data_IF_998617672145
#
_entry.id   IF_998617672145
#
_cell.length_a   1.000
_cell.length_b   1.000
_cell.length_c   1.000
_cell.angle_alpha   90.00
_cell.angle_beta   90.00
_cell.angle_gamma   90.00
#
_symmetry.space_group_name_H-M   'P 1'
#
loop_
_entity.id
_entity.type
_entity.pdbx_description
1 polymer ?
#
# COMPACT_ATOMS: atom_id res chain seq x y z
N UNK A 1 15.54 49.78 -19.99
CA UNK A 1 16.92 49.83 -18.94
C UNK A 1 16.52 49.69 -17.76
N UNK A 2 15.70 49.34 -17.16
CA UNK A 2 15.35 49.68 -15.56
C UNK A 2 16.73 48.90 -14.34
N UNK A 3 17.13 49.73 -14.11
CA UNK A 3 17.67 49.88 -13.08
C UNK A 3 17.69 50.08 -11.46
N UNK A 4 16.64 49.11 -11.08
CA UNK A 4 16.01 49.54 -9.90
C UNK A 4 16.68 48.30 -8.98
N UNK A 5 18.22 48.23 -8.56
CA UNK A 5 19.30 47.91 -8.01
C UNK A 5 18.45 48.35 -6.69
N UNK A 6 17.43 48.18 -5.72
CA UNK A 6 16.88 47.93 -4.67
C UNK A 6 18.27 47.50 -3.59
N UNK A 7 18.47 49.35 -2.83
CA UNK A 7 19.55 48.76 -1.44
C UNK A 7 19.18 48.51 -0.55
N UNK A 8 19.52 46.72 -0.83
CA UNK A 8 19.07 45.61 0.98
C UNK A 8 20.04 46.57 1.58
N UNK A 9 18.81 46.77 2.90
CA UNK A 9 19.53 47.15 4.09
C UNK A 9 20.15 46.42 5.17
N UNK A 10 20.81 46.76 6.23
CA UNK A 10 21.50 46.04 7.27
C UNK A 10 20.52 44.61 7.40
N UNK A 11 19.48 44.93 7.61
CA UNK A 11 18.45 44.15 8.45
C UNK A 11 17.83 43.25 7.37
N UNK A 12 17.95 43.11 6.46
CA UNK A 12 17.34 42.69 5.09
C UNK A 12 18.67 41.44 4.91
N UNK A 13 19.66 41.87 5.28
CA UNK A 13 21.31 40.87 5.05
C UNK A 13 21.25 40.22 6.12
N UNK A 14 21.18 40.18 7.66
CA UNK A 14 20.86 39.77 8.81
C UNK A 14 19.68 38.83 8.91
N UNK A 15 18.44 39.15 8.03
CA UNK A 15 17.70 38.16 8.18
C UNK A 15 18.31 36.86 6.96
N UNK A 16 18.78 37.11 5.75
CA UNK A 16 19.43 36.45 5.43
C UNK A 16 19.92 35.77 5.74
N UNK A 17 21.11 36.11 6.64
CA UNK A 17 21.97 35.04 7.47
C UNK A 17 21.45 34.53 8.03
N UNK A 18 20.50 34.65 9.17
CA UNK A 18 19.63 34.11 9.99
C UNK A 18 19.10 32.48 8.97
N UNK A 19 18.21 33.00 8.03
CA UNK A 19 17.78 31.87 7.48
C UNK A 19 18.56 30.78 6.84
N UNK A 20 20.10 31.39 5.93
CA UNK A 20 21.02 30.68 5.57
C UNK A 20 21.42 29.89 7.17
N UNK A 21 21.51 30.29 8.20
CA UNK A 21 22.02 29.68 9.15
C UNK A 21 20.64 28.73 9.55
N UNK A 22 19.37 28.75 9.86
CA UNK A 22 18.20 28.06 9.70
C UNK A 22 18.38 26.84 9.08
N UNK A 23 18.64 26.64 7.66
CA UNK A 23 18.64 25.78 6.61
C UNK A 23 19.70 24.88 6.68
N UNK A 24 20.70 25.55 7.10
CA UNK A 24 22.19 24.61 7.03
C UNK A 24 23.18 24.23 8.32
N UNK A 25 22.39 24.87 9.73
CA UNK A 25 22.98 24.48 10.80
C UNK A 25 22.34 23.95 11.79
N UNK A 26 22.17 22.84 11.51
CA UNK A 26 21.24 21.91 12.80
C UNK A 26 20.81 22.19 13.78
N UNK A 27 22.42 22.66 14.51
CA UNK A 27 22.17 22.94 16.28
C UNK A 27 21.93 23.97 16.80
N UNK A 28 22.00 25.11 15.39
CA UNK A 28 21.79 26.43 15.52
C UNK A 28 20.02 26.38 15.00
N UNK A 29 19.26 25.84 14.58
CA UNK A 29 17.63 25.15 14.09
C UNK A 29 17.42 25.05 15.49
N UNK A 30 17.93 24.06 16.18
CA UNK A 30 17.45 23.47 17.26
C UNK A 30 17.34 24.17 18.46
N UNK A 31 18.56 25.04 18.63
CA UNK A 31 18.48 26.34 19.28
C UNK A 31 17.32 26.84 19.04
N UNK A 32 17.31 27.97 18.10
CA UNK A 32 16.30 28.84 17.53
C UNK A 32 14.57 27.88 17.98
N UNK A 33 14.84 26.52 17.89
CA UNK A 33 13.10 26.26 18.15
C UNK A 33 13.02 26.25 19.86
N UNK A 34 14.16 25.45 20.64
CA UNK A 34 13.69 25.67 21.84
C UNK A 34 13.70 26.63 22.49
N UNK A 35 14.12 28.10 21.78
CA UNK A 35 14.18 29.89 22.67
C UNK A 35 12.35 29.82 21.89
N UNK A 36 11.74 29.95 20.87
CA UNK A 36 10.37 29.67 20.59
C UNK A 36 9.52 28.89 21.39
N UNK A 37 10.09 27.90 21.90
CA UNK A 37 9.44 27.12 23.07
C UNK A 37 9.31 25.81 22.30
N UNK A 38 10.01 25.11 21.29
CA UNK A 38 9.41 23.71 20.87
C UNK A 38 10.39 22.93 20.63
N UNK A 39 10.50 21.67 21.83
CA UNK A 39 11.16 21.30 21.96
C UNK A 39 11.72 19.85 20.64
N UNK A 40 12.43 20.15 20.12
CA UNK A 40 12.85 19.84 18.81
C UNK A 40 13.14 18.13 18.72
N UNK A 41 13.34 17.92 20.05
CA UNK A 41 13.60 16.36 19.76
C UNK A 41 12.70 15.44 20.14
N UNK A 42 11.42 15.75 20.69
CA UNK A 42 9.85 15.57 20.30
C UNK A 42 9.50 15.64 19.28
N UNK A 43 9.70 16.71 18.61
CA UNK A 43 9.14 16.67 17.01
C UNK A 43 9.77 15.88 16.38
N UNK A 44 10.95 15.73 16.32
CA UNK A 44 11.86 14.12 15.54
C UNK A 44 11.05 13.14 16.25
N UNK A 45 10.78 12.89 17.47
CA UNK A 45 10.41 11.81 18.07
C UNK A 45 8.71 11.31 17.30
N UNK A 46 8.03 12.77 17.19
CA UNK A 46 6.59 11.98 16.93
C UNK A 46 6.64 12.15 15.27
N UNK A 47 7.68 12.78 14.72
CA UNK A 47 7.80 13.18 12.87
C UNK A 47 8.19 11.72 12.62
N UNK A 48 8.99 10.87 13.45
CA UNK A 48 9.45 9.47 13.61
C UNK A 48 8.16 8.73 13.35
N UNK A 49 7.53 8.81 14.52
CA UNK A 49 6.14 7.86 14.61
C UNK A 49 4.88 7.99 13.56
N UNK A 50 5.03 9.18 13.14
CA UNK A 50 4.29 9.63 12.26
C UNK A 50 4.13 9.04 10.81
N UNK A 51 5.56 9.19 10.44
CA UNK A 51 5.90 8.47 9.41
C UNK A 51 5.97 6.84 9.08
N UNK A 52 6.52 6.20 10.41
CA UNK A 52 6.21 4.77 10.44
C UNK A 52 4.86 4.76 10.12
N UNK A 53 3.39 5.22 11.28
CA UNK A 53 2.19 4.95 10.53
C UNK A 53 1.98 4.74 9.41
N UNK A 54 2.05 6.19 8.58
CA UNK A 54 2.34 6.58 7.29
C UNK A 54 2.55 5.13 6.26
N UNK A 55 4.28 4.72 6.52
CA UNK A 55 4.73 3.71 5.60
C UNK A 55 3.81 2.39 6.64
N UNK A 56 3.04 2.10 7.04
CA UNK A 56 2.51 0.75 7.90
C UNK A 56 1.14 0.66 6.80
N UNK A 57 0.40 2.12 7.11
CA UNK A 57 -0.97 1.81 6.24
C UNK A 57 -0.74 2.00 4.45
N UNK A 58 0.58 2.49 4.15
CA UNK A 58 0.91 1.98 2.33
C UNK A 58 1.40 0.83 2.57
N UNK A 59 1.79 0.31 3.35
CA UNK A 59 2.31 -1.22 2.77
C UNK A 59 0.98 -1.98 3.23
N UNK A 60 0.32 -2.29 3.88
CA UNK A 60 -1.36 -2.34 4.14
C UNK A 60 -1.92 -2.06 3.21
N UNK A 61 -1.91 -1.08 2.27
CA UNK A 61 -3.06 -0.54 1.12
C UNK A 61 -2.42 -1.66 0.09
N UNK A 62 -1.02 -1.19 -0.21
CA UNK A 62 -0.23 -1.90 -1.29
C UNK A 62 -1.03 -3.73 -1.10
N UNK A 63 -0.39 -4.11 -0.35
CA UNK A 63 -0.80 -5.16 -0.02
C UNK A 63 -2.57 -6.02 -0.22
N UNK A 64 -3.29 -5.00 0.07
CA UNK A 64 -4.42 -5.42 -0.06
C UNK A 64 -4.83 -5.07 -1.57
N UNK A 65 -4.40 -4.05 -2.24
CA UNK A 65 -4.16 -4.01 -3.72
C UNK A 65 -3.69 -4.99 -4.24
N UNK A 66 -2.80 -5.58 -4.21
CA UNK A 66 -1.88 -6.92 -4.77
C UNK A 66 -2.81 -8.15 -4.43
N UNK A 67 -3.38 -8.04 -3.23
CA UNK A 67 -4.58 -9.54 -3.18
C UNK A 67 -5.82 -9.20 -3.84
N UNK A 68 -6.10 -8.29 -3.94
CA UNK A 68 -7.51 -7.95 -5.06
C UNK A 68 -7.32 -8.30 -6.38
N UNK A 69 -6.06 -7.35 -6.85
CA UNK A 69 -5.28 -8.01 -8.08
C UNK A 69 -5.38 -9.51 -8.48
N UNK A 70 -4.65 -10.29 -7.16
CA UNK A 70 -4.86 -11.35 -7.87
C UNK A 70 -5.87 -12.18 -7.51
N UNK A 71 -7.23 -11.91 -6.69
CA UNK A 71 -7.98 -12.08 -6.63
C UNK A 71 -8.94 -12.08 -8.27
N UNK A 72 -9.00 -10.98 -8.62
CA UNK A 72 -9.71 -10.17 -10.03
C UNK A 72 -8.39 -11.57 -11.41
N UNK A 73 -7.51 -12.13 -10.97
CA UNK A 73 -6.31 -12.56 -12.26
C UNK A 73 -6.97 -14.27 -11.78
N UNK A 74 -7.30 -14.77 -10.31
CA UNK A 74 -7.83 -15.90 -10.17
C UNK A 74 -8.89 -16.37 -10.40
N UNK A 75 -9.64 -14.90 -10.31
CA UNK A 75 -11.23 -15.29 -11.05
C UNK A 75 -11.29 -15.42 -12.40
N UNK A 76 -10.68 -14.49 -12.98
CA UNK A 76 -10.79 -14.02 -14.26
C UNK A 76 -10.17 -15.66 -15.33
N UNK A 77 -9.04 -16.25 -14.75
CA UNK A 77 -8.61 -17.52 -15.26
C UNK A 77 -9.54 -18.59 -15.00
N UNK A 78 -10.31 -18.99 -13.21
CA UNK A 78 -11.12 -19.81 -13.05
C UNK A 78 -12.33 -19.58 -14.19
N UNK A 79 -12.87 -18.40 -14.85
CA UNK A 79 -13.94 -18.45 -15.79
C UNK A 79 -13.61 -19.07 -16.76
N UNK A 80 -12.74 -18.69 -17.07
CA UNK A 80 -11.57 -19.40 -18.59
C UNK A 80 -11.83 -20.58 -18.88
N UNK A 81 -11.09 -21.35 -17.17
CA UNK A 81 -10.87 -23.30 -17.05
C UNK A 81 -12.23 -23.67 -17.77
N UNK A 82 -13.24 -23.28 -16.37
CA UNK A 82 -14.67 -23.46 -16.83
C UNK A 82 -15.19 -23.64 -17.85
N UNK A 83 -15.31 -22.51 -18.77
CA UNK A 83 -15.29 -22.84 -20.07
C UNK A 83 -15.37 -23.76 -20.95
N UNK A 84 -13.61 -23.99 -20.65
CA UNK A 84 -12.84 -24.87 -21.72
C UNK A 84 -12.83 -26.33 -21.11
N UNK A 85 -13.14 -26.52 -19.82
CA UNK A 85 -12.97 -27.95 -18.93
C UNK A 85 -13.77 -27.51 -17.51
N UNK A 86 -14.77 -27.72 -16.88
CA UNK A 86 -15.38 -27.52 -16.02
C UNK A 86 -15.09 -28.30 -14.98
N UNK A 87 -14.70 -29.62 -15.21
CA UNK A 87 -14.42 -31.18 -14.25
C UNK A 87 -12.71 -30.26 -13.60
N UNK A 88 -11.52 -30.01 -14.70
CA UNK A 88 -10.60 -29.50 -14.45
C UNK A 88 -10.41 -28.45 -13.47
N UNK A 89 -11.22 -27.27 -13.65
CA UNK A 89 -11.70 -25.95 -12.97
C UNK A 89 -11.71 -26.60 -11.66
N UNK A 90 -13.08 -27.70 -11.24
CA UNK A 90 -13.47 -28.09 -9.83
C UNK A 90 -12.32 -28.90 -9.37
N UNK A 91 -11.82 -29.78 -9.87
CA UNK A 91 -10.55 -30.32 -9.08
C UNK A 91 -9.41 -29.48 -8.68
N UNK A 92 -9.48 -28.32 -9.21
CA UNK A 92 -8.17 -27.34 -8.98
C UNK A 92 -8.46 -26.41 -7.60
N UNK A 93 -10.05 -26.69 -7.86
CA UNK A 93 -10.42 -25.49 -6.51
C UNK A 93 -10.83 -26.65 -5.63
N UNK A 94 -11.33 -28.37 -5.31
CA UNK A 94 -11.33 -28.75 -4.74
C UNK A 94 -10.35 -29.46 -3.65
N UNK A 95 -8.62 -29.98 -4.38
CA UNK A 95 -7.46 -29.92 -3.81
C UNK A 95 -7.50 -28.54 -2.99
N UNK A 96 -7.50 -27.81 -3.04
CA UNK A 96 -7.52 -26.50 -2.13
C UNK A 96 -8.24 -26.40 -1.07
N UNK A 97 -9.62 -26.07 -1.25
CA UNK A 97 -10.57 -26.61 -0.17
C UNK A 97 -10.54 -27.54 0.23
N UNK A 98 -10.12 -28.48 0.36
CA UNK A 98 -10.28 -30.14 1.40
C UNK A 98 -8.99 -29.85 2.29
N UNK A 99 -8.51 -28.51 2.12
CA UNK A 99 -7.84 -28.43 3.71
C UNK A 99 -8.50 -27.54 4.71
N UNK A 100 -9.85 -26.72 4.37
CA UNK A 100 -10.57 -25.66 5.18
C UNK A 100 -11.95 -25.58 4.98
N UNK A 101 -12.66 -26.80 4.39
CA UNK A 101 -14.31 -26.49 4.01
C UNK A 101 -15.27 -28.08 3.75
N UNK A 102 -15.78 -28.56 4.82
CA UNK A 102 -16.63 -29.84 4.25
C UNK A 102 -17.52 -29.91 3.10
N UNK A 103 -18.02 -30.38 2.53
CA UNK A 103 -18.89 -30.53 1.49
C UNK A 103 -19.67 -29.81 1.38
N UNK A 104 -19.06 -28.34 -0.03
CA UNK A 104 -19.69 -27.75 -1.17
C UNK A 104 -19.70 -28.96 -1.96
N UNK A 105 -21.12 -29.15 -2.28
CA UNK A 105 -21.31 -30.25 -3.67
C UNK A 105 -21.23 -29.36 -4.48
N UNK A 106 -20.26 -29.46 -5.26
CA UNK A 106 -19.27 -28.44 -6.76
C UNK A 106 -19.85 -29.32 -7.90
N UNK A 107 -20.77 -29.67 -7.92
CA UNK A 107 -21.49 -30.56 -8.80
C UNK A 107 -22.04 -29.53 -9.68
N UNK A 108 -22.06 -28.12 -9.47
CA UNK A 108 -22.58 -26.98 -9.37
C UNK A 108 -21.65 -25.99 -9.79
N UNK A 109 -20.52 -25.59 -10.07
CA UNK A 109 -19.58 -24.54 -10.11
C UNK A 109 -19.70 -23.74 -11.05
N UNK A 110 -20.12 -24.04 -12.41
CA UNK A 110 -20.64 -23.56 -13.55
C UNK A 110 -22.25 -22.66 -13.43
N UNK A 111 -23.07 -23.09 -12.36
CA UNK A 111 -24.21 -22.56 -11.52
C UNK A 111 -23.77 -21.28 -10.53
N UNK A 112 -22.47 -21.41 -9.91
CA UNK A 112 -22.22 -20.34 -9.38
C UNK A 112 -22.15 -18.69 -9.92
N UNK A 113 -22.75 -17.70 -9.08
CA UNK A 113 -22.50 -16.35 -9.26
C UNK A 113 -21.66 -16.00 -9.56
N UNK A 114 -20.98 -14.55 -9.76
CA UNK A 114 -19.70 -14.07 -9.66
C UNK A 114 -19.40 -13.65 -8.01
N UNK A 115 -20.41 -13.40 -7.18
CA UNK A 115 -20.10 -13.33 -5.81
C UNK A 115 -20.03 -14.69 -4.96
N UNK A 116 -20.50 -15.38 -5.52
CA UNK A 116 -20.60 -16.80 -4.79
C UNK A 116 -18.83 -17.41 -5.23
N UNK A 117 -18.19 -17.33 -6.57
CA UNK A 117 -16.77 -17.31 -6.84
C UNK A 117 -15.72 -16.52 -6.13
N UNK A 118 -16.22 -15.07 -6.39
CA UNK A 118 -15.52 -14.48 -5.20
C UNK A 118 -14.92 -14.88 -3.55
N UNK A 119 -16.29 -14.83 -2.93
CA UNK A 119 -16.31 -15.65 -1.42
C UNK A 119 -15.38 -16.78 -1.28
N UNK A 120 -15.59 -17.47 -2.15
CA UNK A 120 -14.98 -18.86 -2.27
C UNK A 120 -13.22 -18.69 -2.53
N UNK A 121 -12.90 -17.79 -3.81
CA UNK A 121 -11.46 -17.44 -3.69
C UNK A 121 -11.11 -16.52 -2.48
N UNK A 122 -11.73 -15.94 -1.63
CA UNK A 122 -11.02 -15.30 -0.45
C UNK A 122 -10.78 -16.32 0.45
N UNK A 123 -10.67 -17.63 0.30
CA UNK A 123 -10.95 -18.58 0.96
C UNK A 123 -9.60 -19.45 0.85
N UNK A 124 -8.85 -19.48 -0.43
CA UNK A 124 -8.02 -20.32 -1.12
C UNK A 124 -6.92 -19.37 -1.28
N UNK A 125 -5.29 -20.51 -1.29
CA UNK A 125 -4.58 -19.85 -1.37
C UNK A 125 -4.59 -19.27 -3.35
N UNK A 126 -4.66 -18.36 -3.48
CA UNK A 126 -5.17 -17.60 -5.10
C UNK A 126 -3.68 -17.99 -5.58
N UNK A 127 -2.03 -17.89 -5.09
CA UNK A 127 -1.23 -18.04 -6.15
C UNK A 127 -1.25 -19.50 -6.53
N UNK A 128 -1.40 -20.97 -5.64
CA UNK A 128 -1.57 -22.07 -5.87
C UNK A 128 -2.77 -22.38 -6.97
N UNK A 129 -4.04 -21.89 -6.53
CA UNK A 129 -4.82 -22.23 -7.62
C UNK A 129 -4.51 -21.54 -8.87
N UNK A 130 -3.84 -20.30 -9.20
CA UNK A 130 -3.22 -20.16 -10.47
C UNK A 130 -2.35 -21.08 -10.72
N UNK A 131 -1.52 -21.68 -10.38
CA UNK A 131 -0.80 -22.81 -10.96
C UNK A 131 -1.42 -23.81 -10.99
N UNK A 132 -2.61 -24.68 -10.42
CA UNK A 132 -3.19 -25.39 -11.10
C UNK A 132 -4.08 -25.81 -11.86
N UNK A 133 -4.57 -24.05 -12.16
CA UNK A 133 -4.72 -24.11 -13.41
C UNK A 133 -4.53 -24.15 -14.68
N UNK A 134 -3.11 -23.82 -14.35
CA UNK A 134 -1.89 -23.61 -15.16
C UNK A 134 -1.90 -24.97 -16.04
N UNK A 135 -1.63 -26.20 -15.04
CA UNK A 135 -1.68 -27.95 -15.18
C UNK A 135 -2.23 -28.20 -16.45
#
# INVERSE_FOLDING_TARGET
MDTNKKNKTILDRLDKVELELLQHDTEYAKQFLMEEGIDPDKEIEFSGQFMKKIRFMALGMSNKQRDLKLLDVAFDRLKEVLKENSERASEALINLLHTKTPAIHYRKLESWSDDEIRDVLSDVDLIQLIEELKK
#
